data_IF_917460633592
#
_entry.id   IF_917460633592
#
_cell.length_a   1.000
_cell.length_b   1.000
_cell.length_c   1.000
_cell.angle_alpha   90.00
_cell.angle_beta   90.00
_cell.angle_gamma   90.00
#
_symmetry.space_group_name_H-M   'P 1'
#
loop_
_entity.id
_entity.type
_entity.pdbx_description
1 polymer ?
#
# COMPACT_ATOMS: atom_id res chain seq x y z
N UNK A 1 15.96 33.38 -30.76
CA UNK A 1 14.78 34.15 -32.25
C UNK A 1 13.45 33.45 -32.35
N UNK A 2 12.79 33.65 -31.53
CA UNK A 2 11.32 32.73 -31.75
C UNK A 2 10.75 33.73 -32.71
N UNK A 3 10.58 32.73 -33.98
CA UNK A 3 9.41 33.39 -35.56
C UNK A 3 7.97 33.41 -34.79
N UNK A 4 8.31 34.83 -34.49
CA UNK A 4 6.93 35.97 -34.61
C UNK A 4 5.99 35.48 -35.66
N UNK A 5 6.49 35.77 -36.72
CA UNK A 5 5.64 35.58 -38.05
C UNK A 5 5.33 34.39 -38.30
N UNK A 6 5.68 33.21 -38.08
CA UNK A 6 5.20 32.02 -38.25
C UNK A 6 4.89 30.99 -36.88
N UNK A 7 4.07 31.46 -36.01
CA UNK A 7 3.72 31.28 -34.49
C UNK A 7 3.40 30.22 -34.84
N UNK A 8 1.93 29.99 -36.23
CA UNK A 8 1.52 28.99 -36.50
C UNK A 8 1.61 28.09 -37.20
N UNK A 9 2.94 27.92 -37.21
CA UNK A 9 3.28 26.52 -38.81
C UNK A 9 3.60 25.51 -37.91
N UNK A 10 3.32 24.13 -38.30
CA UNK A 10 3.59 22.86 -38.14
C UNK A 10 5.40 22.46 -38.06
N UNK A 11 5.96 22.63 -37.36
CA UNK A 11 7.41 22.02 -37.34
C UNK A 11 7.68 20.77 -37.52
N UNK A 12 7.23 19.75 -36.68
CA UNK A 12 7.51 18.67 -36.39
C UNK A 12 6.54 17.61 -36.97
N UNK A 13 6.99 16.80 -38.35
CA UNK A 13 6.78 15.77 -38.64
C UNK A 13 6.98 14.59 -38.87
N UNK A 14 6.07 13.44 -39.21
CA UNK A 14 6.62 12.37 -39.59
C UNK A 14 6.30 11.71 -40.91
N UNK A 15 7.31 10.96 -41.35
CA UNK A 15 6.86 10.67 -42.39
C UNK A 15 6.94 8.87 -42.28
N UNK A 16 5.43 8.34 -42.34
CA UNK A 16 5.26 6.84 -42.72
C UNK A 16 5.14 6.30 -44.10
N UNK A 17 5.35 4.84 -43.88
CA UNK A 17 5.12 4.43 -45.38
C UNK A 17 4.17 4.50 -46.25
N UNK A 18 4.03 4.42 -47.22
CA UNK A 18 3.06 5.31 -47.99
C UNK A 18 2.24 3.69 -47.97
N UNK A 19 2.33 2.69 -47.79
CA UNK A 19 1.15 1.12 -48.11
C UNK A 19 0.57 1.11 -46.53
N UNK A 20 0.90 1.92 -45.54
CA UNK A 20 0.53 1.96 -43.85
C UNK A 20 -0.71 2.97 -44.33
N UNK A 21 -2.30 2.27 -43.43
CA UNK A 21 -3.06 3.66 -43.22
C UNK A 21 -2.99 4.30 -42.48
N UNK A 22 -2.71 5.72 -42.16
CA UNK A 22 -2.71 6.39 -41.32
C UNK A 22 -2.99 6.17 -40.13
N UNK A 23 -4.78 5.69 -40.00
CA UNK A 23 -5.03 5.92 -38.58
C UNK A 23 -4.77 4.47 -37.54
N UNK A 24 -3.66 3.55 -38.67
CA UNK A 24 -3.72 2.39 -37.97
C UNK A 24 -2.14 2.10 -37.23
N UNK A 25 -1.48 3.49 -37.62
CA UNK A 25 0.04 3.49 -37.13
C UNK A 25 0.12 3.77 -35.94
N UNK A 26 0.99 3.14 -35.38
CA UNK A 26 1.00 2.60 -33.47
C UNK A 26 1.94 3.86 -33.24
N UNK A 27 1.95 5.58 -33.07
CA UNK A 27 3.57 5.94 -32.71
C UNK A 27 3.83 5.85 -30.87
N UNK A 28 5.19 5.78 -30.22
CA UNK A 28 4.33 5.61 -28.47
C UNK A 28 4.61 7.25 -28.37
N UNK A 29 4.40 7.31 -26.84
CA UNK A 29 4.07 7.91 -26.57
C UNK A 29 5.34 9.72 -26.33
N UNK A 30 6.44 9.19 -25.85
CA UNK A 30 7.42 9.85 -25.90
C UNK A 30 7.69 10.85 -27.42
N UNK A 31 7.09 9.73 -28.87
CA UNK A 31 7.29 10.82 -29.68
C UNK A 31 5.88 11.98 -29.69
N UNK A 32 4.97 10.97 -29.72
CA UNK A 32 3.84 12.12 -29.34
C UNK A 32 3.71 13.15 -28.37
N UNK A 33 4.81 13.30 -27.18
CA UNK A 33 4.81 14.32 -26.64
C UNK A 33 5.97 15.50 -27.41
N UNK A 34 7.01 14.82 -27.98
CA UNK A 34 7.66 15.65 -28.97
C UNK A 34 6.84 16.43 -30.13
N UNK A 35 6.43 15.74 -31.22
CA UNK A 35 5.19 16.18 -32.03
C UNK A 35 4.20 17.40 -31.35
N UNK A 36 3.64 16.80 -30.38
CA UNK A 36 2.85 18.20 -29.69
C UNK A 36 3.63 19.45 -28.76
N UNK A 37 4.81 19.42 -29.03
CA UNK A 37 5.83 20.59 -28.65
C UNK A 37 5.46 20.32 -27.15
N UNK A 38 5.50 19.26 -26.16
CA UNK A 38 5.43 19.26 -24.96
C UNK A 38 6.83 19.00 -24.14
N UNK A 39 7.49 18.10 -25.29
CA UNK A 39 8.81 17.83 -24.66
C UNK A 39 10.25 18.78 -25.95
N UNK A 40 10.69 19.48 -25.36
CA UNK A 40 11.84 20.11 -26.45
C UNK A 40 12.65 19.28 -26.83
N UNK A 41 13.41 18.18 -26.75
CA UNK A 41 14.65 17.07 -27.17
C UNK A 41 13.62 15.83 -27.89
N UNK A 42 14.25 15.35 -28.95
CA UNK A 42 13.67 14.34 -29.60
C UNK A 42 13.94 13.22 -28.99
N UNK A 43 13.02 12.12 -28.73
CA UNK A 43 13.48 10.66 -27.93
C UNK A 43 14.20 9.93 -28.48
N UNK A 44 15.52 9.41 -27.30
CA UNK A 44 16.71 9.02 -28.00
C UNK A 44 16.17 7.98 -28.73
N UNK A 45 17.09 7.22 -29.15
CA UNK A 45 16.97 5.53 -29.20
C UNK A 45 17.05 4.76 -28.00
N UNK A 46 18.26 5.60 -27.33
CA UNK A 46 18.30 4.48 -26.35
C UNK A 46 17.32 4.07 -24.67
N UNK A 47 16.79 5.65 -25.08
CA UNK A 47 15.50 5.84 -24.38
C UNK A 47 14.40 4.86 -24.72
N UNK A 48 14.27 4.57 -25.94
CA UNK A 48 13.34 3.81 -26.65
C UNK A 48 13.60 2.48 -25.85
N UNK A 49 14.55 2.14 -26.47
CA UNK A 49 15.19 0.70 -25.93
C UNK A 49 14.63 0.44 -24.60
N UNK A 50 14.99 1.56 -23.70
CA UNK A 50 14.94 0.86 -22.21
C UNK A 50 13.32 1.04 -21.88
N UNK A 51 12.36 1.68 -22.55
CA UNK A 51 11.27 1.69 -22.82
C UNK A 51 10.24 0.17 -23.20
N UNK A 52 11.27 -0.36 -24.08
CA UNK A 52 11.02 -1.51 -24.37
C UNK A 52 10.82 -2.56 -23.31
N UNK A 53 12.37 -2.27 -22.78
CA UNK A 53 12.61 -3.40 -21.74
C UNK A 53 11.88 -2.76 -20.57
N UNK A 54 11.69 -2.04 -19.86
CA UNK A 54 10.76 -1.64 -18.79
C UNK A 54 9.03 -2.13 -19.32
N UNK A 55 9.01 -2.54 -20.17
CA UNK A 55 7.47 -3.08 -20.58
C UNK A 55 7.22 -4.56 -19.76
N UNK A 56 8.23 -4.76 -20.67
CA UNK A 56 8.73 -6.32 -20.30
C UNK A 56 8.71 -6.66 -18.48
N UNK A 57 9.18 -5.95 -18.43
CA UNK A 57 9.77 -6.75 -16.82
C UNK A 57 8.35 -6.03 -15.98
N UNK A 58 8.01 -5.08 -16.28
CA UNK A 58 6.59 -4.50 -15.73
C UNK A 58 5.43 -5.94 -15.69
N UNK A 59 5.26 -6.73 -16.97
CA UNK A 59 4.30 -7.30 -17.40
C UNK A 59 5.09 -8.67 -16.72
N UNK A 60 6.19 -9.35 -16.47
CA UNK A 60 6.75 -9.66 -15.78
C UNK A 60 6.42 -9.90 -13.85
N UNK A 61 6.55 -8.67 -13.33
CA UNK A 61 6.68 -8.18 -11.79
C UNK A 61 4.88 -7.95 -12.07
N UNK A 62 4.21 -7.67 -12.77
CA UNK A 62 2.62 -8.02 -12.62
C UNK A 62 2.14 -9.52 -12.36
N UNK A 63 2.88 -10.13 -12.78
CA UNK A 63 1.94 -11.43 -13.11
C UNK A 63 2.58 -12.48 -11.22
N UNK A 64 3.96 -12.12 -10.89
CA UNK A 64 4.45 -12.14 -10.11
C UNK A 64 3.65 -11.92 -8.55
N UNK A 65 3.11 -10.31 -8.75
CA UNK A 65 2.41 -9.86 -8.13
C UNK A 65 0.89 -10.29 -7.82
N UNK A 66 0.31 -10.95 -9.04
CA UNK A 66 -0.86 -12.13 -9.21
C UNK A 66 -0.79 -13.34 -8.58
N UNK A 67 -0.31 -13.89 -8.54
CA UNK A 67 0.28 -14.90 -8.17
C UNK A 67 0.76 -14.99 -6.61
N UNK A 68 1.60 -13.98 -6.09
CA UNK A 68 1.50 -13.24 -4.91
C UNK A 68 0.37 -13.19 -3.94
N UNK A 69 -0.65 -12.15 -4.61
CA UNK A 69 -1.85 -12.03 -4.35
C UNK A 69 -3.04 -13.47 -4.35
N UNK A 70 -2.92 -13.82 -5.16
CA UNK A 70 -3.86 -15.40 -5.67
C UNK A 70 -3.12 -16.24 -4.30
N UNK A 71 -2.05 -16.68 -3.77
CA UNK A 71 -1.53 -17.82 -3.20
C UNK A 71 -1.98 -16.80 -1.63
N UNK A 72 -2.20 -15.81 -1.37
CA UNK A 72 -2.20 -15.35 0.16
C UNK A 72 -4.08 -15.99 0.30
N UNK A 73 -3.77 -16.13 1.17
CA UNK A 73 -5.63 -16.91 2.17
C UNK A 73 -6.04 -15.56 1.74
N UNK A 74 -7.33 -16.10 1.25
CA UNK A 74 -8.50 -14.38 1.44
C UNK A 74 -8.86 -14.87 2.61
N UNK A 75 -8.89 -13.96 3.70
CA UNK A 75 -9.31 -13.46 4.93
C UNK A 75 -10.85 -13.86 4.92
N UNK A 76 -11.23 -13.25 3.53
CA UNK A 76 -13.10 -13.64 3.29
C UNK A 76 -13.31 -15.07 3.01
N UNK A 77 -12.80 -15.96 2.24
CA UNK A 77 -12.82 -17.43 2.43
C UNK A 77 -12.32 -18.17 3.74
N UNK A 78 -13.30 -17.32 4.62
CA UNK A 78 -13.44 -18.43 6.22
C UNK A 78 -13.88 -19.94 5.82
N UNK A 79 -13.21 -20.54 6.83
CA UNK A 79 -14.07 -22.38 6.74
C UNK A 79 -15.19 -22.21 7.23
N UNK A 80 -16.87 -22.62 6.90
CA UNK A 80 -17.93 -21.73 7.19
C UNK A 80 -17.68 -23.28 8.05
N UNK A 81 -16.79 -23.42 9.07
CA UNK A 81 -17.11 -24.53 10.22
C UNK A 81 -15.98 -24.08 11.55
N UNK A 82 -16.62 -23.80 12.70
CA UNK A 82 -16.24 -24.07 13.73
C UNK A 82 -16.53 -22.39 14.24
N UNK A 83 -17.36 -21.90 14.17
CA UNK A 83 -17.73 -20.76 15.42
C UNK A 83 -17.90 -21.65 16.25
N UNK A 84 -17.40 -22.11 17.34
CA UNK A 84 -17.07 -22.46 18.91
C UNK A 84 -18.09 -21.21 19.12
N UNK A 85 -19.11 -21.85 19.49
CA UNK A 85 -20.02 -20.57 20.68
C UNK A 85 -19.52 -19.54 21.52
N UNK A 86 -19.56 -18.22 21.41
CA UNK A 86 -18.93 -17.55 22.34
C UNK A 86 -20.04 -18.59 23.77
N UNK A 87 -19.40 -18.47 24.81
CA UNK A 87 -19.84 -18.94 25.90
C UNK A 87 -20.12 -17.45 27.00
N UNK A 88 -21.59 -16.75 26.05
CA UNK A 88 -21.76 -15.91 26.91
C UNK A 88 -22.83 -16.21 27.90
N UNK A 89 -22.14 -16.23 28.81
CA UNK A 89 -23.17 -16.80 30.51
C UNK A 89 -23.33 -15.71 30.38
N UNK A 90 -24.73 -14.88 30.24
CA UNK A 90 -25.57 -13.53 30.99
C UNK A 90 -26.02 -14.39 31.78
N UNK A 91 -25.31 -13.84 32.92
CA UNK A 91 -26.19 -14.35 34.73
C UNK A 91 -27.05 -13.09 34.32
N UNK A 92 -27.93 -12.73 34.52
CA UNK A 92 -29.27 -12.08 34.34
C UNK A 92 -29.39 -11.93 35.99
N UNK A 93 -29.12 -11.17 36.56
CA UNK A 93 -30.20 -10.54 37.74
C UNK A 93 -29.86 -9.18 38.53
N UNK A 94 -31.03 -8.26 38.85
CA UNK A 94 -30.35 -6.84 39.32
C UNK A 94 -31.38 -6.77 41.03
N UNK A 95 -30.70 -6.58 41.36
CA UNK A 95 -30.79 -5.97 43.15
C UNK A 95 -30.16 -5.38 44.20
N UNK A 96 -30.89 -4.37 44.12
CA UNK A 96 -30.34 -3.25 44.91
C UNK A 96 -29.86 -4.00 46.25
N UNK A 97 -28.47 -3.21 46.93
CA UNK A 97 -28.30 -2.46 48.55
C UNK A 97 -29.20 -2.95 49.64
N UNK A 98 -28.38 -3.71 50.35
CA UNK A 98 -28.87 -3.77 51.83
C UNK A 98 -27.43 -3.66 52.76
N UNK A 99 -27.19 -3.13 53.79
CA UNK A 99 -26.01 -3.25 54.21
C UNK A 99 -25.74 -4.20 55.19
N UNK A 100 -24.46 -4.04 56.27
CA UNK A 100 -23.41 -5.24 56.57
C UNK A 100 -24.02 -6.37 57.72
N UNK A 101 -23.23 -7.28 57.86
CA UNK A 101 -22.83 -7.46 59.29
C UNK A 101 -22.12 -9.19 59.43
N UNK A 102 -20.92 -9.05 59.60
CA UNK A 102 -20.75 -10.74 60.21
C UNK A 102 -19.96 -11.36 59.76
N UNK A 103 -18.48 -11.39 60.29
CA UNK A 103 -17.46 -12.95 60.73
C UNK A 103 -16.50 -13.18 59.57
N UNK A 104 -15.51 -12.58 60.03
CA UNK A 104 -13.93 -13.48 60.20
C UNK A 104 -13.84 -14.72 59.64
N UNK A 105 -12.70 -14.81 58.98
CA UNK A 105 -11.75 -16.17 59.11
C UNK A 105 -10.55 -15.95 58.01
N UNK A 106 -9.30 -15.89 58.92
CA UNK A 106 -7.72 -14.96 58.18
C UNK A 106 -7.43 -16.92 57.47
N UNK A 107 -7.41 -16.75 56.45
CA UNK A 107 -5.81 -17.35 55.55
C UNK A 107 -4.95 -16.88 54.55
N UNK A 108 -4.28 -16.98 55.41
CA UNK A 108 -2.59 -16.00 55.05
C UNK A 108 -1.82 -17.41 53.60
N UNK A 109 -1.85 -16.88 52.24
CA UNK A 109 -0.85 -17.29 51.65
C UNK A 109 0.10 -16.59 51.06
N UNK A 110 1.16 -16.50 51.41
CA UNK A 110 2.29 -15.73 50.63
C UNK A 110 3.12 -16.39 49.73
N UNK A 111 2.76 -15.60 48.71
CA UNK A 111 3.58 -16.08 47.07
C UNK A 111 4.75 -14.99 47.20
N UNK A 112 5.61 -15.93 46.93
CA UNK A 112 6.89 -15.56 46.42
C UNK A 112 7.24 -14.60 45.32
N UNK A 113 8.45 -13.36 45.51
CA UNK A 113 8.47 -12.50 44.63
C UNK A 113 8.91 -12.58 43.62
N UNK A 114 9.97 -13.94 43.31
CA UNK A 114 10.57 -13.87 41.99
C UNK A 114 9.72 -14.88 40.88
N UNK A 115 8.61 -14.82 40.64
CA UNK A 115 7.96 -15.41 39.39
C UNK A 115 6.98 -14.47 38.53
N UNK A 116 7.28 -13.60 39.45
CA UNK A 116 6.37 -12.55 38.64
C UNK A 116 7.12 -11.50 37.99
N UNK A 117 8.41 -11.11 38.12
CA UNK A 117 9.39 -10.33 37.40
C UNK A 117 9.46 -11.62 36.02
N UNK A 118 9.73 -13.06 35.96
CA UNK A 118 9.82 -13.31 34.53
C UNK A 118 8.78 -13.31 33.82
N UNK A 119 7.58 -13.48 34.13
CA UNK A 119 6.30 -13.20 33.52
C UNK A 119 6.44 -11.88 32.82
N UNK A 120 6.46 -10.70 33.52
CA UNK A 120 6.75 -9.38 32.99
C UNK A 120 8.20 -9.49 31.39
N UNK A 121 9.39 -10.01 32.37
CA UNK A 121 10.13 -9.87 30.89
C UNK A 121 9.59 -10.68 30.16
N UNK A 122 9.15 -12.02 30.36
CA UNK A 122 8.64 -12.94 28.71
C UNK A 122 7.92 -11.81 28.03
N UNK A 123 7.00 -11.20 28.61
CA UNK A 123 5.71 -10.40 27.75
C UNK A 123 6.61 -9.06 26.94
N UNK A 124 7.46 -8.87 28.03
CA UNK A 124 7.59 -7.49 27.28
C UNK A 124 8.86 -7.59 26.29
N UNK A 125 9.31 -8.90 26.25
CA UNK A 125 10.31 -9.09 25.07
C UNK A 125 9.17 -9.77 24.08
N UNK A 126 8.16 -10.55 24.17
CA UNK A 126 7.34 -10.77 23.03
C UNK A 126 7.18 -9.69 22.43
N UNK A 127 6.16 -8.87 23.33
CA UNK A 127 5.68 -7.45 22.61
C UNK A 127 7.02 -7.05 21.67
N UNK A 128 8.55 -6.15 22.35
CA UNK A 128 9.45 -5.77 21.50
C UNK A 128 9.85 -6.35 20.39
N UNK A 129 9.59 -7.76 20.33
CA UNK A 129 10.02 -8.75 18.74
C UNK A 129 8.75 -8.40 17.58
N UNK A 130 7.39 -8.45 18.31
CA UNK A 130 6.31 -7.98 17.08
C UNK A 130 6.64 -7.04 16.78
N UNK A 131 6.70 -5.58 16.95
CA UNK A 131 7.42 -4.19 16.42
C UNK A 131 8.28 -4.03 15.62
N UNK A 132 8.82 -5.37 14.83
CA UNK A 132 9.87 -5.27 14.36
C UNK A 132 9.28 -5.49 12.64
N UNK A 133 8.13 -6.43 12.59
CA UNK A 133 7.64 -6.99 11.19
C UNK A 133 6.54 -5.54 10.86
N UNK A 134 7.74 -4.99 10.71
CA UNK A 134 7.01 -3.65 9.41
C UNK A 134 7.35 -3.93 8.17
N UNK A 135 6.28 -3.86 7.53
CA UNK A 135 6.52 -3.85 5.47
C UNK A 135 7.58 -2.46 5.52
N UNK A 136 8.25 -2.66 4.10
CA UNK A 136 9.40 -1.80 3.48
C UNK A 136 8.17 0.20 3.20
N UNK A 137 6.86 -0.20 3.09
CA UNK A 137 5.94 0.91 3.54
C UNK A 137 5.78 1.99 4.40
N UNK A 138 5.99 0.89 5.73
CA UNK A 138 5.62 1.13 7.29
C UNK A 138 6.00 2.55 7.49
N UNK A 139 7.14 3.22 7.48
CA UNK A 139 7.41 4.49 7.39
C UNK A 139 7.11 5.54 6.33
N UNK A 140 6.53 5.02 5.41
CA UNK A 140 6.33 6.33 4.42
C UNK A 140 4.66 6.47 4.90
N UNK A 141 4.83 7.81 5.54
CA UNK A 141 3.44 8.93 5.34
C UNK A 141 3.96 10.16 4.39
N UNK A 142 2.42 10.26 3.13
CA UNK A 142 2.63 11.13 2.77
C UNK A 142 2.89 12.70 2.83
N UNK A 143 3.94 13.36 2.49
CA UNK A 143 3.35 14.79 2.95
C UNK A 143 2.06 15.70 2.96
N UNK A 144 1.78 16.15 4.08
CA UNK A 144 0.76 17.17 3.50
C UNK A 144 0.49 17.84 1.98
N UNK A 145 -0.15 17.47 1.30
CA UNK A 145 -0.50 18.18 -0.02
C UNK A 145 -0.40 19.85 0.07
N UNK A 146 0.09 20.48 -0.34
CA UNK A 146 0.06 21.80 0.00
C UNK A 146 -0.09 22.49 -1.92
N UNK A 147 -1.24 22.81 -2.03
CA UNK A 147 -0.94 23.49 -3.85
C UNK A 147 -0.49 24.69 -3.32
N UNK A 148 0.85 24.67 -4.90
CA UNK A 148 0.87 26.22 -4.82
C UNK A 148 0.53 27.03 -5.68
N UNK A 149 0.10 27.89 -4.84
CA UNK A 149 -0.93 29.03 -5.95
C UNK A 149 0.09 29.53 -6.63
N UNK A 150 -0.18 29.48 -7.98
CA UNK A 150 0.25 29.92 -9.02
C UNK A 150 0.32 31.52 -9.07
N UNK A 151 0.64 32.71 -8.66
CA UNK A 151 0.81 34.07 -8.73
C UNK A 151 0.53 34.11 -10.42
N UNK A 152 -0.37 34.75 -11.31
CA UNK A 152 0.07 35.21 -12.33
C UNK A 152 0.17 36.72 -12.76
#
# INVERSE_FOLDING_TARGET
FKDAINSNRYRRIVKYNRSAHYADIKITPQWHQWLRYVRQEAPSLEEQHKDIMRQRQLKQLARLADERWANKPSYLDHPRNQQTAPVTRSTENPIYRAAPEGQTTAGNAIDRPDEAQERQRKETKEISRIKQTGGPSEKWQPGSWTPTVSSR
#
